data_IF_999373512036
#
_entry.id   IF_999373512036
#
_cell.length_a   1.000
_cell.length_b   1.000
_cell.length_c   1.000
_cell.angle_alpha   90.00
_cell.angle_beta   90.00
_cell.angle_gamma   90.00
#
_symmetry.space_group_name_H-M   'P 1'
#
loop_
_entity.id
_entity.type
_entity.pdbx_description
1 polymer ?
#
# COMPACT_ATOMS: atom_id res chain seq x y z
N UNK A 1 -21.29 -4.69 33.30
CA UNK A 1 -22.23 -4.32 32.23
C UNK A 1 -22.24 -5.33 30.88
N UNK A 2 -21.48 -5.53 30.22
CA UNK A 2 -21.90 -6.13 28.83
C UNK A 2 -22.28 -8.06 29.30
N UNK A 3 -21.77 -8.72 30.64
CA UNK A 3 -22.20 -9.74 31.02
C UNK A 3 -23.40 -9.67 31.94
N UNK A 4 -23.62 -8.76 32.03
CA UNK A 4 -25.19 -8.83 33.03
C UNK A 4 -26.11 -8.20 32.03
N UNK A 5 -25.72 -7.81 30.72
CA UNK A 5 -26.66 -7.24 29.41
C UNK A 5 -27.14 -8.71 29.00
N UNK A 6 -26.16 -9.46 29.30
CA UNK A 6 -26.76 -11.08 28.61
C UNK A 6 -26.60 -12.07 30.05
N UNK A 7 -27.40 -11.45 30.78
CA UNK A 7 -27.83 -12.61 32.01
C UNK A 7 -26.44 -13.50 32.76
N UNK A 8 -25.45 -13.18 32.05
CA UNK A 8 -24.05 -13.92 32.63
C UNK A 8 -23.33 -13.41 34.31
N UNK A 9 -23.31 -14.09 34.75
CA UNK A 9 -22.53 -13.86 36.43
C UNK A 9 -21.19 -13.51 36.12
N UNK A 10 -20.64 -12.82 36.86
CA UNK A 10 -18.92 -12.59 36.82
C UNK A 10 -18.50 -14.07 37.75
N UNK A 11 -17.85 -14.37 37.52
CA UNK A 11 -16.88 -15.55 38.33
C UNK A 11 -15.61 -15.74 38.79
N UNK A 12 -14.56 -16.06 39.27
CA UNK A 12 -13.13 -15.44 38.93
C UNK A 12 -12.67 -16.97 38.61
N UNK A 13 -11.78 -16.74 37.53
CA UNK A 13 -10.69 -17.46 37.26
C UNK A 13 -9.55 -17.57 37.70
N UNK A 14 -9.08 -18.31 38.01
CA UNK A 14 -7.66 -18.78 38.70
C UNK A 14 -7.23 -18.87 37.69
N UNK A 15 -6.50 -19.75 36.58
CA UNK A 15 -5.94 -19.63 35.96
C UNK A 15 -5.62 -18.19 35.03
N UNK A 16 -6.43 -16.82 34.83
CA UNK A 16 -6.19 -15.83 34.54
C UNK A 16 -5.42 -15.02 35.66
N UNK A 17 -6.08 -14.86 36.81
CA UNK A 17 -5.27 -14.72 38.15
C UNK A 17 -3.82 -15.08 37.88
N UNK A 18 -3.49 -16.53 38.02
CA UNK A 18 -2.34 -16.98 37.88
C UNK A 18 -1.05 -15.85 36.91
N UNK A 19 -1.65 -15.96 35.67
CA UNK A 19 -1.62 -15.33 34.72
C UNK A 19 -0.97 -13.61 35.10
N UNK A 20 -1.75 -13.41 35.17
CA UNK A 20 -1.75 -11.89 35.70
C UNK A 20 -0.37 -11.29 36.74
N UNK A 21 -0.25 -12.71 37.64
CA UNK A 21 0.71 -12.77 38.99
C UNK A 21 1.72 -12.46 38.21
N UNK A 22 2.42 -14.11 37.08
CA UNK A 22 3.19 -13.79 36.83
C UNK A 22 3.44 -12.78 35.83
N UNK A 23 2.78 -12.31 35.00
CA UNK A 23 2.84 -11.15 34.43
C UNK A 23 3.75 -9.60 35.29
N UNK A 24 3.34 -9.91 36.27
CA UNK A 24 3.57 -8.94 37.61
C UNK A 24 4.66 -8.86 37.81
N UNK A 25 5.10 -10.18 38.15
CA UNK A 25 6.22 -11.13 38.83
C UNK A 25 7.48 -10.70 37.97
N UNK A 26 7.45 -11.09 36.87
CA UNK A 26 8.36 -10.58 35.53
C UNK A 26 8.79 -9.19 35.30
N UNK A 27 7.80 -8.09 35.39
CA UNK A 27 8.10 -6.36 35.10
C UNK A 27 7.94 -5.59 36.27
N UNK A 28 7.25 -5.83 37.15
CA UNK A 28 7.89 -5.04 38.09
C UNK A 28 8.23 -5.90 39.45
N UNK A 29 9.47 -6.85 39.54
CA UNK A 29 10.22 -7.23 40.70
C UNK A 29 10.11 -6.46 41.76
N UNK A 30 9.60 -7.12 42.91
CA UNK A 30 9.09 -6.34 43.54
C UNK A 30 8.31 -5.55 44.37
N UNK A 31 7.42 -5.40 43.84
CA UNK A 31 6.37 -4.54 43.60
C UNK A 31 4.60 -5.49 43.96
N UNK A 32 4.25 -5.50 44.72
CA UNK A 32 2.79 -6.19 45.21
C UNK A 32 1.49 -5.75 44.03
N UNK A 33 0.92 -7.16 43.31
CA UNK A 33 0.13 -6.73 42.74
C UNK A 33 -1.12 -6.35 43.23
N UNK A 34 -1.70 -4.83 42.88
CA UNK A 34 -3.15 -4.65 43.85
C UNK A 34 -4.37 -5.77 43.00
N UNK A 35 -5.22 -4.97 44.45
CA UNK A 35 -6.66 -6.12 44.46
C UNK A 35 -7.23 -5.64 43.41
N UNK A 36 -7.38 -4.44 42.68
CA UNK A 36 -7.93 -4.08 41.21
C UNK A 36 -7.51 -4.66 39.91
N UNK A 37 -6.52 -5.23 40.20
CA UNK A 37 -5.67 -6.22 38.95
C UNK A 37 -6.70 -7.59 39.50
N UNK A 38 -6.87 -7.85 40.18
CA UNK A 38 -7.69 -9.12 40.51
C UNK A 38 -9.03 -9.80 39.73
N UNK A 39 -9.80 -8.27 40.00
CA UNK A 39 -11.22 -7.87 39.35
C UNK A 39 -10.41 -8.22 37.44
N UNK A 40 -9.45 -8.39 36.72
CA UNK A 40 -9.28 -8.36 35.61
C UNK A 40 -9.65 -10.42 35.49
N UNK A 41 -9.41 -10.77 36.70
CA UNK A 41 -9.78 -12.19 36.94
C UNK A 41 -11.31 -12.66 36.89
N UNK A 42 -12.15 -11.65 36.93
CA UNK A 42 -13.78 -11.46 37.00
C UNK A 42 -14.32 -11.84 35.63
N UNK A 43 -14.30 -12.89 35.17
CA UNK A 43 -14.73 -13.15 33.63
C UNK A 43 -16.18 -13.97 34.03
N UNK A 44 -17.03 -13.71 32.73
CA UNK A 44 -18.41 -14.09 32.27
C UNK A 44 -18.17 -15.66 32.40
N UNK A 45 -19.03 -16.55 33.26
CA UNK A 45 -19.24 -17.42 33.11
C UNK A 45 -20.16 -18.67 32.15
N UNK A 46 -18.96 -19.48 31.59
CA UNK A 46 -18.89 -19.83 31.01
C UNK A 46 -18.36 -19.35 29.54
N UNK A 47 -17.48 -18.54 29.34
CA UNK A 47 -16.63 -17.63 28.77
C UNK A 47 -15.64 -18.58 28.14
N UNK A 48 -15.11 -18.29 26.56
CA UNK A 48 -14.14 -19.06 26.08
C UNK A 48 -12.63 -17.88 26.89
N UNK A 49 -11.68 -18.23 27.08
CA UNK A 49 -10.62 -17.47 27.80
C UNK A 49 -9.71 -16.78 26.58
N UNK A 50 -9.63 -16.09 26.35
CA UNK A 50 -8.70 -15.20 25.13
C UNK A 50 -7.34 -14.58 26.02
N UNK A 51 -6.33 -15.80 25.88
CA UNK A 51 -4.99 -15.35 26.77
C UNK A 51 -4.00 -14.02 26.11
N UNK A 52 -4.05 -12.96 26.86
CA UNK A 52 -3.17 -11.72 26.91
C UNK A 52 -1.54 -11.85 26.74
N UNK A 53 -0.80 -12.35 26.07
CA UNK A 53 0.40 -12.40 26.13
C UNK A 53 1.34 -11.31 25.92
N UNK A 54 0.29 -9.82 25.41
CA UNK A 54 0.99 -9.20 25.34
C UNK A 54 0.84 -7.63 26.84
N UNK A 55 -0.08 -8.21 27.65
CA UNK A 55 -0.77 -7.75 29.20
C UNK A 55 -1.23 -7.98 29.57
N UNK A 56 -1.88 -7.22 30.77
CA UNK A 56 -2.42 -8.31 31.80
C UNK A 56 -3.96 -8.69 31.97
N UNK A 57 -4.58 -8.32 31.82
CA UNK A 57 -5.79 -8.69 30.56
C UNK A 57 -6.58 -9.36 30.28
N UNK A 58 -6.94 -10.95 30.14
CA UNK A 58 -7.64 -11.37 29.49
C UNK A 58 -8.71 -10.99 28.52
N UNK A 59 -8.80 -11.10 27.13
CA UNK A 59 -9.92 -11.26 26.44
C UNK A 59 -10.87 -12.18 26.42
N UNK A 60 -12.05 -12.38 26.50
CA UNK A 60 -12.67 -13.72 26.63
C UNK A 60 -13.93 -13.23 25.08
N UNK A 61 -14.68 -14.63 24.90
CA UNK A 61 -15.48 -14.90 24.03
C UNK A 61 -16.74 -15.61 24.73
N UNK A 62 -17.66 -15.36 24.45
CA UNK A 62 -19.18 -16.08 24.71
C UNK A 62 -20.61 -16.06 23.63
N UNK A 63 -21.20 -16.78 23.76
CA UNK A 63 -22.33 -16.51 23.01
C UNK A 63 -23.68 -17.02 23.84
N UNK A 64 -24.19 -15.80 23.66
CA UNK A 64 -25.39 -15.23 24.16
C UNK A 64 -26.69 -14.81 23.18
N UNK A 65 -28.02 -14.96 23.06
CA UNK A 65 -28.94 -15.29 22.52
C UNK A 65 -28.87 -15.10 21.16
N UNK A 66 -27.79 -16.30 20.82
CA UNK A 66 -27.33 -15.97 19.10
C UNK A 66 -26.46 -14.83 18.78
N UNK A 67 -26.15 -14.20 19.66
CA UNK A 67 -25.07 -13.62 19.51
C UNK A 67 -23.69 -13.56 19.98
N UNK A 68 -22.82 -13.35 19.51
CA UNK A 68 -21.49 -13.97 20.10
C UNK A 68 -20.73 -12.70 20.52
N UNK A 69 -20.36 -12.56 21.35
CA UNK A 69 -19.80 -11.56 21.97
C UNK A 69 -18.23 -11.69 22.50
N UNK A 70 -17.51 -10.48 21.56
CA UNK A 70 -15.70 -10.95 21.82
C UNK A 70 -15.36 -9.86 22.88
N UNK A 71 -14.81 -9.79 23.96
CA UNK A 71 -14.23 -8.54 25.02
C UNK A 71 -12.61 -8.48 24.75
N UNK A 72 -11.87 -7.68 24.26
CA UNK A 72 -10.78 -7.17 23.99
C UNK A 72 -10.09 -6.24 25.24
N UNK A 73 -8.78 -6.11 25.18
CA UNK A 73 -8.19 -4.85 26.21
C UNK A 73 -8.19 -3.86 25.51
N UNK A 74 -8.45 -2.30 25.97
CA UNK A 74 -8.23 -1.45 25.40
C UNK A 74 -7.13 -0.73 24.65
N UNK A 75 -5.88 -1.18 25.35
CA UNK A 75 -4.38 -0.67 24.97
C UNK A 75 -4.18 -1.10 23.39
N UNK A 76 -4.33 -0.18 22.27
CA UNK A 76 -3.97 -0.38 20.97
C UNK A 76 -3.41 -2.01 20.92
N UNK A 77 -2.06 -1.65 21.24
CA UNK A 77 -0.96 -2.82 20.93
C UNK A 77 -1.30 -3.87 21.39
N UNK A 78 -1.91 -4.55 22.58
CA UNK A 78 -2.75 -5.46 23.29
C UNK A 78 -3.57 -6.04 22.24
N UNK A 79 -4.80 -5.16 21.90
CA UNK A 79 -6.27 -4.99 21.26
C UNK A 79 -5.65 -6.11 19.42
N UNK A 80 -4.76 -5.29 19.04
CA UNK A 80 -4.63 -5.63 17.96
C UNK A 80 -3.01 -7.23 17.82
N UNK A 81 -3.30 -7.12 18.47
CA UNK A 81 -2.18 -8.70 18.75
C UNK A 81 -2.89 -9.61 19.35
N UNK A 82 -4.03 -9.26 20.02
CA UNK A 82 -4.58 -10.54 20.70
C UNK A 82 -5.96 -10.57 19.59
N UNK A 83 -6.08 -9.76 18.82
CA UNK A 83 -7.36 -9.86 17.58
C UNK A 83 -6.53 -10.92 16.38
N UNK A 84 -5.63 -10.79 16.11
CA UNK A 84 -4.52 -11.46 15.43
C UNK A 84 -4.39 -12.58 15.63
N UNK A 85 -3.82 -12.69 17.06
CA UNK A 85 -3.42 -13.85 17.58
C UNK A 85 -4.24 -15.04 18.06
N UNK A 86 -5.31 -14.79 18.90
CA UNK A 86 -6.52 -15.06 19.46
C UNK A 86 -8.06 -15.38 18.75
N UNK A 87 -8.33 -14.09 18.64
CA UNK A 87 -9.47 -13.38 17.47
C UNK A 87 -10.13 -14.66 16.58
N UNK A 88 -8.98 -14.36 15.51
CA UNK A 88 -9.16 -14.62 14.24
C UNK A 88 -9.03 -16.11 14.47
N UNK A 89 -8.07 -16.75 14.93
CA UNK A 89 -8.15 -18.39 15.25
C UNK A 89 -9.71 -18.71 15.86
N UNK A 90 -9.98 -18.33 16.61
CA UNK A 90 -11.23 -18.44 17.24
C UNK A 90 -12.92 -18.18 16.66
N UNK A 91 -13.02 -17.07 15.75
CA UNK A 91 -13.38 -17.13 14.44
C UNK A 91 -13.50 -18.26 13.50
N UNK A 92 -12.46 -18.58 12.96
CA UNK A 92 -11.71 -19.46 12.16
C UNK A 92 -12.38 -21.02 12.58
N UNK A 93 -12.32 -20.89 13.57
CA UNK A 93 -12.54 -22.44 14.08
C UNK A 93 -14.20 -22.37 14.58
N UNK A 94 -15.14 -21.31 14.27
CA UNK A 94 -16.17 -21.42 14.47
C UNK A 94 -16.65 -21.46 13.41
N UNK A 95 -16.25 -20.79 11.82
CA UNK A 95 -16.69 -20.46 10.41
C UNK A 95 -17.04 -21.88 9.58
N UNK A 96 -18.23 -21.63 9.02
CA UNK A 96 -18.46 -22.83 7.65
C UNK A 96 -17.87 -23.24 6.69
N UNK A 97 -16.60 -22.65 6.84
CA UNK A 97 -15.81 -22.18 5.18
C UNK A 97 -14.44 -21.32 5.71
N UNK A 98 -13.72 -21.11 4.42
CA UNK A 98 -13.12 -19.77 4.44
C UNK A 98 -13.81 -18.80 3.39
N UNK A 99 -13.25 -17.65 3.42
CA UNK A 99 -13.47 -16.42 2.42
C UNK A 99 -11.79 -16.27 2.17
N UNK A 100 -12.22 -15.92 0.93
CA UNK A 100 -10.54 -15.90 0.29
C UNK A 100 -10.64 -14.61 -0.58
N UNK A 101 -9.72 -14.11 -0.47
CA UNK A 101 -9.68 -12.53 -1.49
C UNK A 101 -8.67 -12.51 -2.60
N UNK A 102 -8.77 -11.55 -3.54
CA UNK A 102 -7.84 -11.63 -4.57
C UNK A 102 -7.54 -10.20 -5.17
N UNK A 103 -6.90 -8.94 -4.96
CA UNK A 103 -6.91 -7.88 -5.24
C UNK A 103 -5.94 -7.29 -6.18
N UNK A 104 -6.39 -6.90 -7.39
CA UNK A 104 -5.83 -6.88 -8.44
C UNK A 104 -5.61 -4.81 -8.67
N UNK A 105 -4.31 -4.47 -8.61
CA UNK A 105 -4.43 -3.39 -8.46
C UNK A 105 -3.77 -3.10 -9.88
N UNK A 106 -4.95 -1.43 -10.30
CA UNK A 106 -4.75 -0.71 -11.55
C UNK A 106 -4.25 0.67 -11.37
N UNK A 107 -3.73 0.81 -12.28
CA UNK A 107 -3.34 1.94 -12.79
C UNK A 107 -3.54 2.62 -14.47
N UNK A 108 -4.20 4.09 -14.56
CA UNK A 108 -4.13 4.24 -15.58
C UNK A 108 -5.59 4.47 -16.61
N UNK A 109 -6.49 3.76 -15.34
CA UNK A 109 -8.00 4.19 -15.32
C UNK A 109 -8.70 4.52 -14.45
N UNK A 110 -9.60 5.84 -14.69
CA UNK A 110 -10.27 5.98 -13.58
C UNK A 110 -11.70 5.26 -13.06
N UNK A 111 -11.87 5.39 -11.98
CA UNK A 111 -12.72 4.20 -11.16
C UNK A 111 -14.13 4.24 -12.31
N UNK A 112 -15.37 5.68 -12.25
CA UNK A 112 -16.13 5.82 -13.11
C UNK A 112 -15.98 4.68 -14.64
N UNK A 113 -14.82 4.84 -15.19
CA UNK A 113 -14.24 4.01 -16.33
C UNK A 113 -14.51 2.74 -16.01
N UNK A 114 -13.84 2.47 -15.12
CA UNK A 114 -13.58 1.00 -14.45
C UNK A 114 -14.99 0.17 -14.35
N UNK A 115 -15.62 1.04 -13.25
CA UNK A 115 -17.10 0.15 -13.16
C UNK A 115 -17.88 0.35 -13.78
N UNK A 116 -18.49 1.30 -14.46
CA UNK A 116 -19.06 1.09 -16.32
C UNK A 116 -18.48 -0.03 -16.86
N UNK A 117 -17.29 -0.66 -16.89
CA UNK A 117 -17.38 -1.71 -17.42
C UNK A 117 -17.96 -3.19 -17.18
N UNK A 118 -17.86 -3.35 -15.51
CA UNK A 118 -18.04 -4.10 -14.72
C UNK A 118 -19.35 -4.68 -13.95
N UNK A 119 -19.94 -2.94 -14.24
CA UNK A 119 -21.69 -3.14 -13.45
C UNK A 119 -22.56 -4.36 -13.79
N UNK A 120 -22.27 -4.50 -14.78
CA UNK A 120 -23.58 -5.89 -15.10
C UNK A 120 -22.97 -7.08 -14.69
N UNK A 121 -21.34 -7.43 -14.50
CA UNK A 121 -20.26 -8.80 -14.54
C UNK A 121 -20.94 -8.11 -12.85
N UNK A 122 -20.65 -7.53 -12.05
CA UNK A 122 -20.53 -7.61 -10.83
C UNK A 122 -22.40 -7.88 -10.06
N UNK A 123 -23.19 -6.98 -10.91
CA UNK A 123 -24.64 -7.20 -10.46
C UNK A 123 -24.92 -8.77 -10.60
N UNK A 124 -24.44 -9.41 -11.29
CA UNK A 124 -24.96 -10.83 -11.84
C UNK A 124 -23.60 -11.68 -11.36
N UNK A 125 -22.78 -11.26 -10.16
CA UNK A 125 -21.85 -11.93 -9.30
C UNK A 125 -22.31 -12.54 -8.21
N UNK A 126 -22.71 -13.44 -7.76
CA UNK A 126 -22.97 -13.67 -6.07
C UNK A 126 -21.80 -14.52 -5.56
N UNK A 127 -20.74 -15.39 -5.77
CA UNK A 127 -20.07 -16.16 -5.47
C UNK A 127 -18.96 -16.74 -6.18
N UNK A 128 -18.42 -16.19 -6.80
CA UNK A 128 -17.21 -15.05 -6.04
C UNK A 128 -17.54 -13.75 -6.56
N UNK A 129 -17.69 -12.68 -5.59
CA UNK A 129 -18.43 -11.36 -5.50
C UNK A 129 -17.06 -10.63 -6.14
N UNK A 130 -17.27 -9.20 -6.50
CA UNK A 130 -16.50 -8.08 -7.34
C UNK A 130 -16.63 -7.50 -7.00
N UNK A 131 -15.46 -6.58 -6.64
CA UNK A 131 -15.63 -4.72 -5.99
C UNK A 131 -14.55 -4.12 -6.27
N UNK A 132 -14.67 -3.03 -6.82
CA UNK A 132 -14.13 -2.15 -6.92
C UNK A 132 -13.62 -0.81 -5.71
N UNK A 133 -12.53 -0.48 -6.01
CA UNK A 133 -12.54 0.52 -4.56
C UNK A 133 -11.15 2.12 -5.68
N UNK A 134 -11.71 2.78 -5.35
CA UNK A 134 -10.79 3.70 -5.51
C UNK A 134 -10.06 4.45 -4.69
N UNK A 135 -8.47 4.72 -5.29
CA UNK A 135 -7.43 5.29 -4.47
C UNK A 135 -6.74 6.49 -5.24
N UNK A 136 -6.22 7.10 -4.25
CA UNK A 136 -5.82 8.11 -4.73
C UNK A 136 -4.48 8.17 -6.11
N UNK A 137 -5.01 8.00 -7.78
CA UNK A 137 -4.58 8.04 -8.59
C UNK A 137 -4.64 6.62 -9.20
N UNK A 138 -5.18 5.43 -8.13
CA UNK A 138 -5.32 4.20 -8.63
C UNK A 138 -6.50 3.65 -8.15
N UNK A 139 -6.28 2.40 -8.83
CA UNK A 139 -7.82 1.62 -9.02
C UNK A 139 -7.55 0.08 -8.30
N UNK A 140 -8.49 -0.73 -7.40
CA UNK A 140 -8.08 -1.62 -7.31
C UNK A 140 -9.35 -3.04 -7.32
N UNK A 141 -9.34 -4.08 -8.10
CA UNK A 141 -10.24 -4.89 -8.36
C UNK A 141 -10.56 -5.83 -7.23
N UNK A 142 -11.17 -6.36 -6.03
CA UNK A 142 -11.51 -7.31 -5.64
C UNK A 142 -11.87 -8.35 -5.85
N UNK A 143 -11.74 -9.11 -6.17
CA UNK A 143 -12.61 -11.11 -5.98
C UNK A 143 -12.46 -11.55 -4.62
N UNK A 144 -13.66 -11.80 -4.12
CA UNK A 144 -13.65 -12.59 -2.91
C UNK A 144 -15.22 -13.71 -3.03
N UNK A 145 -14.09 -14.74 -2.68
CA UNK A 145 -15.05 -15.91 -2.72
C UNK A 145 -14.85 -16.58 -1.36
N UNK A 146 -16.24 -17.55 -0.73
CA UNK A 146 -16.58 -18.47 0.37
C UNK A 146 -16.76 -19.77 -0.14
N UNK A 147 -15.95 -20.48 0.14
CA UNK A 147 -16.12 -21.80 -0.33
C UNK A 147 -15.49 -23.03 1.20
N UNK A 148 -15.73 -24.22 1.15
CA UNK A 148 -15.62 -25.34 2.24
C UNK A 148 -13.43 -24.81 2.61
N UNK A 149 -12.95 -24.77 1.66
CA UNK A 149 -11.52 -24.82 2.19
C UNK A 149 -10.67 -23.44 1.02
N UNK A 150 -9.21 -23.19 1.15
CA UNK A 150 -8.87 -22.34 0.33
C UNK A 150 -8.43 -22.48 -1.02
N UNK A 151 -8.15 -23.96 -1.28
CA UNK A 151 -7.87 -24.17 -2.75
C UNK A 151 -9.20 -23.92 -3.67
N UNK A 152 -10.45 -24.34 -2.91
CA UNK A 152 -11.94 -24.45 -3.70
C UNK A 152 -12.29 -22.99 -3.88
N UNK A 153 -11.98 -21.61 -2.95
CA UNK A 153 -12.09 -20.52 -2.87
C UNK A 153 -11.28 -19.79 -4.34
N UNK A 154 -9.92 -20.36 -4.05
CA UNK A 154 -9.17 -20.00 -4.92
C UNK A 154 -9.65 -20.34 -6.31
N UNK A 155 -10.12 -21.81 -6.82
CA UNK A 155 -10.20 -22.14 -7.95
C UNK A 155 -12.31 -21.71 -8.68
N UNK A 156 -12.51 -20.96 -7.31
CA UNK A 156 -13.52 -19.67 -8.17
C UNK A 156 -13.69 -18.22 -8.55
N UNK A 157 -12.31 -18.10 -7.68
CA UNK A 157 -11.20 -17.03 -7.81
C UNK A 157 -10.61 -16.57 -9.29
N UNK A 158 -10.08 -17.67 -9.80
CA UNK A 158 -9.11 -18.10 -11.13
C UNK A 158 -10.06 -17.40 -12.34
N UNK A 159 -10.97 -18.11 -12.53
CA UNK A 159 -11.68 -17.90 -14.10
C UNK A 159 -11.76 -15.76 -14.02
N UNK A 160 -12.28 -15.78 -12.76
CA UNK A 160 -12.81 -14.27 -12.69
C UNK A 160 -11.41 -13.38 -12.73
N UNK A 161 -10.14 -13.37 -11.82
CA UNK A 161 -8.76 -13.01 -12.47
C UNK A 161 -8.24 -13.58 -13.97
N UNK A 162 -8.53 -14.39 -14.29
CA UNK A 162 -7.92 -14.60 -15.51
C UNK A 162 -8.76 -13.32 -16.69
N UNK A 163 -10.22 -13.34 -16.70
CA UNK A 163 -11.02 -12.23 -17.89
C UNK A 163 -11.18 -10.98 -17.11
N UNK A 164 -10.21 -10.60 -15.53
CA UNK A 164 -9.93 -9.49 -15.79
C UNK A 164 -8.62 -8.95 -16.22
N UNK A 165 -7.54 -10.04 -16.03
CA UNK A 165 -6.39 -9.78 -16.90
C UNK A 165 -6.18 -9.56 -18.27
N UNK A 166 -7.59 -10.30 -19.03
CA UNK A 166 -7.67 -10.37 -19.94
C UNK A 166 -8.42 -9.07 -20.73
N UNK A 167 -9.06 -8.06 -19.47
CA UNK A 167 -10.05 -6.85 -20.52
C UNK A 167 -8.69 -5.67 -19.72
N UNK A 168 -8.17 -5.57 -18.86
CA UNK A 168 -7.26 -4.62 -18.62
C UNK A 168 -5.63 -4.68 -18.68
N UNK A 169 -5.44 -5.63 -18.72
CA UNK A 169 -4.08 -6.29 -19.79
C UNK A 169 -2.93 -5.36 -19.09
N UNK A 170 -2.36 -4.80 -19.17
CA UNK A 170 -1.59 -3.62 -18.97
C UNK A 170 -0.97 -2.84 -17.63
N UNK A 171 -2.82 -2.09 -17.78
CA UNK A 171 -3.25 -1.72 -16.92
C UNK A 171 -2.91 -2.22 -15.25
N UNK A 172 -3.03 -3.45 -14.84
CA UNK A 172 -3.15 -4.23 -14.20
C UNK A 172 -1.41 -4.41 -13.55
N UNK A 173 -1.02 -3.87 -12.61
CA UNK A 173 0.18 -3.45 -12.04
C UNK A 173 0.39 -4.75 -11.23
N UNK A 174 0.02 -5.46 -10.23
CA UNK A 174 0.14 -6.67 -9.63
C UNK A 174 -1.06 -6.88 -9.24
N UNK A 175 -1.07 -8.11 -8.50
CA UNK A 175 -2.20 -8.59 -7.52
C UNK A 175 -1.81 -9.06 -6.14
N UNK A 176 -1.80 -8.64 -5.37
CA UNK A 176 -2.23 -8.62 -3.70
C UNK A 176 -0.70 -8.13 -3.58
N UNK A 177 -0.29 -7.09 -4.19
CA UNK A 177 0.77 -6.05 -4.04
C UNK A 177 0.33 -4.88 -3.33
N UNK A 178 1.38 -4.15 -2.58
CA UNK A 178 0.68 -3.32 -1.45
C UNK A 178 0.48 -1.91 -2.24
N UNK A 179 1.97 -1.23 -2.93
CA UNK A 179 1.56 -0.08 -3.47
C UNK A 179 2.51 -0.23 -5.13
N UNK A 180 2.23 0.14 -6.58
CA UNK A 180 3.04 0.57 -7.51
C UNK A 180 4.46 0.55 -7.23
N UNK A 181 5.03 1.14 -6.63
CA UNK A 181 6.46 1.36 -5.78
C UNK A 181 7.03 -0.24 -5.59
N UNK A 182 6.15 -0.57 -4.57
CA UNK A 182 6.35 -2.15 -4.45
C UNK A 182 6.43 -3.19 -5.51
N UNK A 183 5.54 -2.81 -6.61
CA UNK A 183 6.12 -3.91 -7.63
C UNK A 183 7.05 -3.30 -8.35
N UNK A 184 7.65 -2.53 -8.82
CA UNK A 184 8.80 -2.62 -8.84
C UNK A 184 9.91 -2.11 -8.67
N UNK A 185 9.73 -2.27 -7.36
CA UNK A 185 11.09 -3.04 -6.57
C UNK A 185 11.39 -4.10 -6.53
N UNK A 186 10.02 -5.12 -6.76
CA UNK A 186 10.10 -6.46 -7.01
C UNK A 186 11.18 -6.75 -8.10
N UNK A 187 9.90 -6.15 -9.45
CA UNK A 187 10.55 -6.32 -10.96
C UNK A 187 12.28 -5.67 -11.09
N UNK A 188 12.51 -5.37 -10.03
CA UNK A 188 14.07 -4.39 -10.10
C UNK A 188 14.79 -5.72 -9.47
N UNK A 189 14.37 -6.34 -8.19
CA UNK A 189 15.33 -7.01 -7.94
C UNK A 189 15.09 -8.59 -8.62
N UNK A 190 14.14 -9.12 -9.08
CA UNK A 190 14.06 -10.28 -10.21
C UNK A 190 15.12 -10.01 -11.08
N UNK A 191 14.96 -8.45 -11.95
CA UNK A 191 15.82 -8.34 -12.73
C UNK A 191 17.42 -7.93 -12.37
N UNK A 192 18.06 -8.40 -11.17
CA UNK A 192 18.83 -7.69 -10.80
C UNK A 192 19.34 -6.17 -11.10
N UNK A 193 18.55 -5.19 -11.48
CA UNK A 193 18.63 -3.78 -11.82
C UNK A 193 18.35 -3.08 -10.87
N UNK A 194 19.13 -1.88 -10.81
CA UNK A 194 19.13 -0.56 -10.23
C UNK A 194 18.27 0.37 -10.54
N UNK A 195 17.66 1.60 -9.93
CA UNK A 195 17.09 2.52 -10.44
C UNK A 195 17.74 3.99 -9.43
N UNK A 196 17.21 4.74 -10.11
CA UNK A 196 17.88 6.28 -9.73
C UNK A 196 16.68 7.24 -9.92
N UNK A 197 16.59 8.23 -9.61
CA UNK A 197 15.67 9.87 -9.82
C UNK A 197 16.01 10.91 -9.97
N UNK A 198 15.78 11.68 -10.53
CA UNK A 198 16.24 12.78 -10.51
C UNK A 198 14.47 14.05 -10.43
N UNK A 199 14.25 14.90 -9.33
CA UNK A 199 13.37 15.37 -9.07
C UNK A 199 13.04 16.95 -9.35
N UNK A 200 12.25 17.18 -9.63
CA UNK A 200 11.80 18.96 -9.35
C UNK A 200 10.84 18.83 -9.22
N UNK A 201 9.64 19.11 -9.79
CA UNK A 201 8.35 19.32 -9.26
C UNK A 201 7.59 18.64 -7.92
N UNK A 202 7.91 16.93 -7.64
CA UNK A 202 7.89 15.55 -6.89
C UNK A 202 8.78 15.99 -5.68
N UNK A 203 9.96 17.15 -6.08
CA UNK A 203 10.89 17.43 -4.55
C UNK A 203 11.16 16.13 -3.73
N UNK A 204 11.41 15.09 -4.25
CA UNK A 204 12.13 13.87 -3.12
C UNK A 204 11.30 13.21 -3.17
N UNK A 205 9.52 12.96 -3.67
CA UNK A 205 8.41 11.85 -3.34
C UNK A 205 8.88 11.16 -3.79
N UNK A 206 9.33 10.78 -5.39
CA UNK A 206 9.62 9.35 -5.75
C UNK A 206 10.88 8.66 -4.79
N UNK A 207 11.82 9.73 -4.61
CA UNK A 207 13.11 8.75 -3.75
C UNK A 207 12.34 8.78 -2.31
N UNK A 208 11.05 9.33 -1.50
CA UNK A 208 10.82 9.18 -0.14
C UNK A 208 9.43 7.66 -1.14
N UNK A 209 8.93 7.61 -1.64
CA UNK A 209 8.31 6.52 -1.89
C UNK A 209 9.04 5.09 -1.88
N UNK A 210 9.88 5.22 -2.92
CA UNK A 210 10.79 4.12 -2.78
C UNK A 210 11.77 3.57 -1.58
N UNK A 211 12.14 4.50 -0.90
CA UNK A 211 12.64 4.71 1.04
C UNK A 211 11.37 3.76 1.91
N UNK A 212 10.53 4.14 1.74
CA UNK A 212 9.91 3.60 2.35
C UNK A 212 9.78 2.23 2.41
N UNK A 213 10.06 1.60 1.82
CA UNK A 213 10.29 0.05 1.14
C UNK A 213 11.38 -0.40 2.00
N UNK A 214 11.46 -1.40 2.64
CA UNK A 214 12.30 -2.32 3.49
C UNK A 214 13.14 -3.17 2.44
N UNK A 215 14.52 -2.68 2.81
CA UNK A 215 15.29 -3.49 1.70
C UNK A 215 15.80 -3.22 0.14
N UNK A 216 14.78 -1.73 -0.26
CA UNK A 216 15.45 -0.98 -1.04
C UNK A 216 16.50 -0.48 -1.74
N UNK A 217 17.43 -0.57 -0.52
CA UNK A 217 18.68 -0.17 -0.77
C UNK A 217 19.56 -1.03 -1.29
N UNK A 218 19.09 -2.30 -2.13
CA UNK A 218 19.25 -3.29 -2.87
C UNK A 218 19.53 -2.94 -4.48
N UNK A 219 18.18 -2.10 -4.83
CA UNK A 219 17.81 -1.73 -5.81
C UNK A 219 18.00 -0.32 -6.44
N UNK A 220 17.75 0.53 -5.08
CA UNK A 220 17.83 2.16 -5.55
C UNK A 220 19.07 2.37 -5.11
N UNK A 221 19.65 3.20 -6.01
CA UNK A 221 20.98 4.22 -5.91
C UNK A 221 20.93 5.40 -5.08
N UNK A 222 19.84 6.40 -5.12
CA UNK A 222 19.37 7.10 -4.28
C UNK A 222 18.72 8.29 -5.69
N UNK A 223 18.92 9.31 -4.85
CA UNK A 223 17.64 10.31 -6.23
C UNK A 223 18.64 11.99 -5.79
N UNK A 224 18.69 12.92 -7.11
CA UNK A 224 19.17 13.96 -6.99
C UNK A 224 17.61 15.01 -7.56
N UNK A 225 17.32 15.68 -6.25
CA UNK A 225 16.18 17.11 -6.11
C UNK A 225 17.03 18.24 -6.64
N UNK A 226 16.96 18.35 -8.13
CA UNK A 226 16.90 19.33 -8.65
C UNK A 226 16.13 20.22 -9.32
N UNK A 227 15.71 21.04 -7.70
CA UNK A 227 14.35 21.90 -7.69
C UNK A 227 15.04 23.56 -8.66
N UNK A 228 15.73 23.93 -8.54
CA UNK A 228 16.48 24.92 -9.25
C UNK A 228 16.62 24.53 -10.29
N UNK A 229 17.10 25.35 -11.47
CA UNK A 229 17.08 24.97 -12.54
C UNK A 229 18.67 25.03 -13.11
N UNK A 230 19.17 25.73 -12.39
CA UNK A 230 21.06 25.65 -12.13
C UNK A 230 21.76 24.23 -11.36
N UNK A 231 20.98 23.44 -10.68
CA UNK A 231 20.87 22.29 -10.22
C UNK A 231 20.98 21.19 -11.19
N UNK A 232 19.78 21.40 -12.34
CA UNK A 232 20.09 20.69 -13.64
C UNK A 232 21.11 20.65 -14.30
N UNK A 233 21.67 21.37 -14.72
CA UNK A 233 22.74 21.88 -15.36
C UNK A 233 24.23 21.68 -14.24
N UNK A 234 24.34 22.01 -13.34
CA UNK A 234 25.86 21.50 -12.53
C UNK A 234 25.40 19.94 -11.98
N UNK A 235 24.35 18.90 -11.28
CA UNK A 235 24.42 18.08 -10.97
C UNK A 235 24.29 17.14 -12.19
N UNK A 236 23.52 17.65 -12.82
CA UNK A 236 22.67 16.50 -13.89
C UNK A 236 23.41 16.64 -14.68
N UNK A 237 24.21 17.97 -15.34
CA UNK A 237 24.43 18.23 -16.80
C UNK A 237 23.76 18.07 -17.88
N UNK A 238 22.49 18.28 -17.59
CA UNK A 238 21.51 19.59 -18.60
C UNK A 238 21.87 20.63 -19.44
N UNK A 239 22.56 20.40 -20.46
CA UNK A 239 22.94 21.49 -20.98
C UNK A 239 22.40 22.81 -21.04
N UNK A 240 23.05 23.96 -21.01
CA UNK A 240 22.53 25.45 -20.35
C UNK A 240 21.75 25.59 -22.08
N UNK A 241 22.13 25.28 -23.11
CA UNK A 241 21.68 25.95 -24.34
C UNK A 241 19.78 25.19 -24.05
N UNK A 242 19.46 23.75 -23.82
CA UNK A 242 18.61 23.33 -23.61
C UNK A 242 17.44 24.27 -22.86
N UNK A 243 18.12 24.58 -21.49
CA UNK A 243 17.36 25.35 -20.64
C UNK A 243 16.85 26.88 -20.70
N UNK A 244 17.79 27.20 -21.68
CA UNK A 244 17.25 28.71 -22.19
C UNK A 244 16.46 28.12 -23.45
N UNK A 245 16.85 27.46 -24.45
CA UNK A 245 15.67 27.33 -25.81
C UNK A 245 14.45 26.75 -24.94
N UNK A 246 14.29 25.49 -24.57
CA UNK A 246 13.53 24.70 -24.23
C UNK A 246 12.49 25.15 -22.56
N UNK A 247 13.42 25.59 -21.67
CA UNK A 247 12.90 25.96 -20.15
C UNK A 247 12.51 24.68 -19.77
N UNK A 248 13.06 24.58 -18.46
CA UNK A 248 12.95 24.07 -17.09
C UNK A 248 11.94 22.96 -17.19
N UNK A 249 11.19 23.37 -17.30
CA UNK A 249 9.07 21.90 -17.72
C UNK A 249 9.22 22.03 -19.28
N UNK A 250 10.30 21.04 -19.91
CA UNK A 250 9.82 20.68 -20.82
C UNK A 250 10.37 19.14 -21.38
N UNK A 251 10.39 18.11 -22.56
CA UNK A 251 10.64 17.00 -23.17
C UNK A 251 11.83 16.97 -23.02
N UNK A 252 12.76 17.68 -23.76
CA UNK A 252 14.36 17.66 -23.85
C UNK A 252 14.92 17.71 -22.29
N UNK A 253 14.40 18.82 -21.77
CA UNK A 253 15.38 18.51 -20.36
C UNK A 253 14.67 17.06 -20.00
N UNK A 254 13.27 17.04 -19.51
CA UNK A 254 13.23 16.09 -18.36
C UNK A 254 13.80 14.62 -19.04
N UNK A 255 14.58 14.65 -20.72
CA UNK A 255 15.13 13.47 -21.19
C UNK A 255 16.83 13.50 -20.53
N UNK A 256 17.08 14.79 -20.45
CA UNK A 256 18.61 15.14 -20.46
C UNK A 256 18.79 14.83 -18.75
N UNK A 257 17.65 15.20 -17.99
CA UNK A 257 17.30 14.81 -16.17
C UNK A 257 18.03 13.78 -16.24
N UNK A 258 16.86 12.53 -16.87
CA UNK A 258 16.97 11.61 -16.73
C UNK A 258 18.54 10.74 -17.16
N UNK A 259 18.87 10.83 -18.33
CA UNK A 259 20.36 10.34 -18.86
C UNK A 259 21.17 10.94 -17.94
N UNK A 260 21.25 12.52 -17.16
CA UNK A 260 22.00 12.84 -15.85
C UNK A 260 22.08 12.13 -15.11
N UNK A 261 20.69 11.77 -14.46
CA UNK A 261 20.72 10.80 -13.09
C UNK A 261 21.33 9.83 -13.49
N UNK A 262 21.09 9.05 -14.46
CA UNK A 262 21.61 7.20 -14.29
C UNK A 262 23.22 7.55 -14.44
N UNK A 263 23.98 8.72 -15.00
CA UNK A 263 25.14 8.73 -15.38
C UNK A 263 25.67 9.20 -13.76
N UNK A 264 25.10 9.99 -13.39
CA UNK A 264 25.26 10.62 -11.57
C UNK A 264 25.25 9.45 -10.85
N UNK A 265 24.29 8.44 -10.71
CA UNK A 265 24.27 7.06 -9.53
C UNK A 265 24.32 6.51 -10.29
N UNK A 266 25.30 5.77 -11.18
CA UNK A 266 25.41 4.93 -11.85
C UNK A 266 24.67 3.71 -11.65
N UNK A 267 23.53 3.94 -12.09
CA UNK A 267 22.80 3.45 -12.12
C UNK A 267 22.06 2.28 -13.07
N UNK A 268 21.28 1.49 -13.64
CA UNK A 268 20.78 0.98 -14.85
C UNK A 268 19.62 1.88 -15.09
N UNK A 269 18.67 2.25 -14.62
CA UNK A 269 17.72 3.19 -14.64
C UNK A 269 17.28 4.07 -14.38
N UNK A 270 16.97 5.52 -14.71
CA UNK A 270 16.91 6.86 -13.88
C UNK A 270 15.40 6.79 -14.52
N UNK A 271 14.92 7.47 -13.38
CA UNK A 271 13.26 8.47 -14.05
C UNK A 271 13.53 10.07 -13.62
N UNK A 272 13.20 10.45 -14.34
CA UNK A 272 13.30 12.33 -14.05
C UNK A 272 11.57 12.91 -14.21
N UNK A 273 11.24 13.74 -13.24
CA UNK A 273 10.25 14.63 -13.10
C UNK A 273 10.51 16.24 -13.60
N UNK A 274 9.72 16.86 -14.04
CA UNK A 274 9.63 18.08 -14.25
C UNK A 274 8.58 18.84 -14.69
N UNK A 275 7.97 19.67 -14.13
CA UNK A 275 6.65 20.13 -14.46
C UNK A 275 5.99 21.62 -13.34
N UNK A 276 4.79 21.56 -13.84
CA UNK A 276 4.64 23.13 -12.76
C UNK A 276 3.34 22.88 -11.72
N UNK A 277 3.82 22.06 -10.72
CA UNK A 277 3.20 21.67 -9.55
C UNK A 277 1.96 22.52 -8.83
N UNK A 278 2.08 23.89 -9.30
CA UNK A 278 0.89 25.14 -9.10
C UNK A 278 1.71 26.22 -7.77
N UNK A 279 0.68 27.11 -7.08
CA UNK A 279 -0.73 27.15 -7.72
C UNK A 279 -0.40 27.79 -8.85
N UNK A 280 0.41 28.53 -9.41
CA UNK A 280 0.39 29.68 -10.42
C UNK A 280 1.45 28.81 -11.72
N UNK A 281 1.02 29.37 -13.05
CA UNK A 281 2.13 28.81 -14.10
C UNK A 281 3.36 28.95 -13.62
N UNK A 282 4.38 28.75 -14.49
CA UNK A 282 5.26 28.90 -14.58
C UNK A 282 6.03 30.27 -15.72
N UNK A 283 7.10 31.01 -15.27
CA UNK A 283 7.52 32.15 -16.03
C UNK A 283 7.49 31.93 -17.56
N UNK A 284 7.46 30.92 -18.29
CA UNK A 284 7.15 30.75 -19.68
C UNK A 284 6.03 30.45 -20.19
N UNK A 285 4.76 30.17 -19.10
CA UNK A 285 3.21 30.27 -19.16
C UNK A 285 2.79 28.87 -18.98
N UNK A 286 3.89 27.60 -18.92
CA UNK A 286 3.41 26.78 -18.57
C UNK A 286 2.04 26.46 -17.72
N UNK A 287 1.28 25.76 -17.92
CA UNK A 287 -0.08 25.50 -17.10
C UNK A 287 0.08 24.50 -16.12
N UNK A 288 -0.25 24.84 -14.76
CA UNK A 288 -0.38 23.79 -13.80
C UNK A 288 -0.77 22.83 -14.00
N UNK A 289 -0.42 21.59 -13.38
CA UNK A 289 -0.55 19.98 -13.50
C UNK A 289 0.30 19.78 -14.65
N UNK A 290 0.75 20.77 -15.68
CA UNK A 290 1.88 20.05 -17.06
C UNK A 290 3.73 19.53 -16.16
N UNK A 291 3.11 18.09 -16.36
CA UNK A 291 4.56 17.81 -16.09
C UNK A 291 4.67 16.72 -17.46
N UNK A 292 6.42 16.30 -17.41
CA UNK A 292 7.31 15.57 -18.30
C UNK A 292 7.62 14.82 -17.55
N UNK A 293 7.83 13.56 -17.47
CA UNK A 293 7.98 12.46 -16.34
C UNK A 293 9.54 11.96 -18.00
N UNK A 294 10.20 11.29 -17.77
CA UNK A 294 11.42 10.49 -18.24
C UNK A 294 11.92 8.93 -17.86
N UNK A 295 11.99 8.32 -18.36
CA UNK A 295 12.76 6.88 -17.90
C UNK A 295 13.99 6.94 -18.93
N UNK A 296 15.08 7.16 -18.42
CA UNK A 296 16.54 6.33 -19.01
C UNK A 296 16.74 4.89 -18.80
N UNK A 297 17.19 4.26 -19.91
CA UNK A 297 17.82 2.94 -19.58
C UNK A 297 18.64 2.89 -20.61
N UNK A 298 19.56 1.77 -20.76
CA UNK A 298 20.44 1.19 -21.58
C UNK A 298 20.36 1.34 -22.92
N UNK A 299 19.24 1.07 -23.33
CA UNK A 299 18.90 0.92 -25.06
C UNK A 299 17.83 2.38 -25.28
N UNK A 300 17.61 3.15 -24.03
CA UNK A 300 16.82 4.37 -24.75
C UNK A 300 16.19 4.94 -23.58
N UNK A 301 15.74 6.49 -23.87
CA UNK A 301 15.06 6.92 -22.79
C UNK A 301 13.66 7.60 -23.48
N UNK A 302 12.32 7.40 -22.90
CA UNK A 302 11.24 7.14 -22.78
C UNK A 302 10.76 8.92 -22.32
N UNK A 303 9.68 9.69 -22.76
CA UNK A 303 9.49 10.48 -21.99
C UNK A 303 8.20 10.42 -22.56
N UNK A 304 6.92 10.77 -21.36
CA UNK A 304 5.59 11.01 -21.16
C UNK A 304 5.19 12.41 -20.24
N UNK A 305 4.51 12.84 -21.08
CA UNK A 305 4.14 14.16 -20.97
C UNK A 305 2.69 13.78 -20.10
N UNK A 306 2.39 14.82 -19.01
CA UNK A 306 0.64 14.76 -18.53
C UNK A 306 0.37 16.28 -17.99
N UNK A 307 -1.05 15.99 -18.14
CA UNK A 307 -1.54 17.48 -17.79
C UNK A 307 -3.04 16.74 -16.63
N UNK A 308 -2.65 17.20 -15.28
CA UNK A 308 -3.45 16.77 -14.01
C UNK A 308 -3.91 18.46 -13.35
N UNK A 309 -5.22 17.86 -12.95
CA UNK A 309 -5.54 19.12 -12.59
C UNK A 309 -5.43 19.17 -10.77
N UNK A 310 -6.31 19.77 -10.21
CA UNK A 310 -6.83 19.44 -8.83
C UNK A 310 -5.66 19.58 -7.38
N UNK A 311 -4.43 20.61 -7.76
CA UNK A 311 -4.15 21.27 -6.53
C UNK A 311 -2.26 20.71 -6.56
N UNK A 312 -1.32 21.53 -5.64
CA UNK A 312 0.29 20.89 -6.12
C UNK A 312 0.12 19.61 -5.88
N UNK A 313 -0.02 19.37 -4.36
CA UNK A 313 -0.04 17.57 -3.41
C UNK A 313 -0.67 16.85 -4.82
N UNK A 314 -1.78 16.85 -5.45
CA UNK A 314 -2.12 15.58 -6.27
C UNK A 314 -1.41 15.58 -7.55
N UNK A 315 -1.02 16.95 -7.86
CA UNK A 315 -0.06 17.21 -9.24
C UNK A 315 1.66 15.96 -8.59
N UNK A 316 1.88 16.52 -7.49
CA UNK A 316 3.26 15.65 -7.18
C UNK A 316 2.87 14.15 -7.49
N UNK A 317 2.10 13.75 -6.42
CA UNK A 317 1.34 12.06 -6.23
C UNK A 317 1.54 11.59 -7.07
N UNK A 318 0.78 12.42 -8.38
CA UNK A 318 0.12 11.38 -9.33
C UNK A 318 1.51 11.26 -10.20
N UNK A 319 1.88 12.24 -10.56
CA UNK A 319 3.31 12.37 -11.18
C UNK A 319 4.59 11.31 -10.68
N UNK A 320 4.44 11.14 -9.44
CA UNK A 320 5.30 9.68 -8.97
C UNK A 320 4.66 8.65 -9.20
N UNK A 321 3.89 8.54 -9.17
CA UNK A 321 3.00 7.42 -9.32
C UNK A 321 3.13 6.88 -11.40
N UNK A 322 2.97 7.73 -12.60
CA UNK A 322 3.78 7.84 -13.22
C UNK A 322 4.38 7.59 -13.62
N UNK A 323 5.84 7.98 -13.41
CA UNK A 323 7.25 7.25 -12.83
C UNK A 323 7.66 6.16 -12.93
N UNK A 324 6.60 5.55 -11.78
CA UNK A 324 6.88 4.27 -11.52
C UNK A 324 6.21 3.73 -12.21
N UNK A 325 5.37 3.78 -13.03
CA UNK A 325 4.36 3.14 -14.10
C UNK A 325 5.69 2.75 -15.62
N UNK A 326 5.94 4.27 -15.30
CA UNK A 326 6.91 3.65 -16.75
C UNK A 326 7.86 3.24 -16.23
N UNK A 327 8.58 3.30 -15.37
CA UNK A 327 9.45 2.30 -15.10
C UNK A 327 9.16 0.77 -14.86
N UNK A 328 7.72 0.31 -14.52
CA UNK A 328 7.23 -1.04 -14.40
C UNK A 328 7.19 -1.38 -16.38
N UNK A 329 6.40 -0.61 -16.76
CA UNK A 329 6.01 -0.66 -18.05
C UNK A 329 7.70 -1.15 -18.60
N UNK A 330 8.43 -0.54 -18.50
CA UNK A 330 9.61 -1.13 -18.87
C UNK A 330 10.34 -2.16 -18.55
N UNK A 331 10.24 -2.35 -17.40
CA UNK A 331 10.58 -3.33 -16.75
C UNK A 331 9.77 -4.84 -17.31
N UNK A 332 8.26 -4.65 -17.09
CA UNK A 332 7.52 -5.79 -17.63
C UNK A 332 7.80 -6.18 -19.41
N UNK A 333 8.70 -5.54 -20.63
CA UNK A 333 8.54 -5.62 -21.91
C UNK A 333 7.07 -5.01 -22.51
N UNK A 334 6.59 -4.07 -21.78
CA UNK A 334 5.42 -3.67 -21.89
C UNK A 334 5.86 -1.90 -22.42
N UNK A 335 4.54 -1.55 -23.84
CA UNK A 335 4.72 -0.58 -24.45
C UNK A 335 5.20 0.62 -23.57
N UNK A 336 6.41 1.35 -23.65
CA UNK A 336 6.37 2.86 -22.92
C UNK A 336 6.29 3.95 -23.40
N UNK A 337 4.88 4.83 -22.64
CA UNK A 337 4.31 5.45 -22.92
C UNK A 337 4.03 6.35 -22.09
#
# INVERSE_FOLDING_TARGET
MLAECFGKKLVFHAPSARRIEAYFERLHAGRPMTENNYQQAMLPEGCTVLDNDWGTAPGVAFEADGVRVIMLPGPPRECRAMFTHRVIPYLKSLADGVIVSRTLKLFGIGESSMEAQLREEMEAMTNPTLAPYAKEGECELRITAKAADEESARALIAPVEERLRARFGPLIYGADVPSLEAAVFQLLKEKGLTLGCAESCTGGLIAKRMTDLSGVSAVFRGGVVSYATEVKHTVLGVEQALLDEFGAVSEPVARAMAEGARRVLGCDLAVASTGVAGPDPDERGNPVGLVYLALAAPDGTWVRKIQQGLGRERVRHVSASHAFDLTRRYLSGLEVK
#
